data_IF_691603124092
#
_entry.id   IF_691603124092
#
_cell.length_a   1.000
_cell.length_b   1.000
_cell.length_c   1.000
_cell.angle_alpha   90.00
_cell.angle_beta   90.00
_cell.angle_gamma   90.00
#
_symmetry.space_group_name_H-M   'P 1'
#
loop_
_entity.id
_entity.type
_entity.pdbx_description
1 polymer ?
#
# COMPACT_ATOMS: atom_id res chain seq x y z
N UNK A 1 -26.58 54.27 28.39
CA UNK A 1 -25.34 53.07 28.53
C UNK A 1 -25.24 53.22 26.79
N UNK A 2 -24.28 53.18 25.84
CA UNK A 2 -24.37 53.89 24.87
C UNK A 2 -23.83 52.44 23.87
N UNK A 3 -25.19 52.24 22.87
CA UNK A 3 -25.15 50.80 22.08
C UNK A 3 -23.88 50.23 21.64
N UNK A 4 -23.18 51.27 20.99
CA UNK A 4 -21.91 51.34 20.23
C UNK A 4 -20.50 50.57 21.24
N UNK A 5 -20.15 50.71 22.17
CA UNK A 5 -19.38 49.98 23.16
C UNK A 5 -19.85 48.40 23.42
N UNK A 6 -21.14 47.88 23.24
CA UNK A 6 -21.02 46.97 23.29
C UNK A 6 -20.92 46.07 22.03
N UNK A 7 -21.01 46.91 20.52
CA UNK A 7 -20.75 45.73 19.96
C UNK A 7 -19.13 46.24 19.35
N UNK A 8 -18.50 47.34 19.68
CA UNK A 8 -16.80 47.42 19.62
C UNK A 8 -16.15 45.55 20.65
N UNK A 9 -17.03 45.91 21.54
CA UNK A 9 -16.45 44.59 22.74
C UNK A 9 -16.34 43.31 22.57
N UNK A 10 -17.87 42.89 21.48
CA UNK A 10 -18.03 41.96 20.64
C UNK A 10 -17.52 41.44 19.75
N UNK A 11 -16.93 42.39 18.92
CA UNK A 11 -16.03 42.26 17.44
C UNK A 11 -14.67 41.99 17.99
N UNK A 12 -13.97 42.45 19.39
CA UNK A 12 -12.76 42.57 19.75
C UNK A 12 -13.08 40.73 20.18
N UNK A 13 -13.93 40.83 21.14
CA UNK A 13 -14.03 39.29 21.57
C UNK A 13 -14.00 38.24 20.35
N UNK A 14 -14.73 38.41 19.31
CA UNK A 14 -14.39 37.63 17.82
C UNK A 14 -13.64 37.55 17.58
N UNK A 15 -12.92 38.71 17.00
CA UNK A 15 -11.58 38.89 16.82
C UNK A 15 -10.51 37.80 17.89
N UNK A 16 -10.26 38.15 18.95
CA UNK A 16 -9.19 37.35 19.56
C UNK A 16 -9.64 36.00 20.06
N UNK A 17 -11.09 34.92 19.72
CA UNK A 17 -11.79 34.05 19.33
C UNK A 17 -10.85 33.76 18.34
N UNK A 18 -11.00 34.14 16.99
CA UNK A 18 -10.40 33.77 15.80
C UNK A 18 -8.69 33.71 15.91
N UNK A 19 -7.98 34.78 16.58
CA UNK A 19 -6.72 34.80 16.64
C UNK A 19 -6.36 33.81 17.53
N UNK A 20 -6.89 32.96 18.72
CA UNK A 20 -6.59 31.89 19.33
C UNK A 20 -6.60 30.58 18.47
N UNK A 21 -7.74 30.23 17.58
CA UNK A 21 -8.23 29.13 16.87
C UNK A 21 -7.03 29.17 15.98
N UNK A 22 -6.88 29.95 15.14
CA UNK A 22 -5.50 29.82 14.11
C UNK A 22 -4.20 29.87 15.04
N UNK A 23 -3.86 30.19 16.36
CA UNK A 23 -2.62 30.32 17.11
C UNK A 23 -2.94 28.15 17.58
N UNK A 24 -3.57 28.50 18.21
CA UNK A 24 -4.16 26.46 18.55
C UNK A 24 -4.27 25.74 17.18
N UNK A 25 -4.06 26.01 16.07
CA UNK A 25 -3.94 25.24 15.09
C UNK A 25 -2.19 25.30 14.49
N UNK A 26 -1.53 26.43 14.64
CA UNK A 26 -0.52 26.77 14.33
C UNK A 26 0.33 26.32 15.42
N UNK A 27 -0.01 26.28 16.57
CA UNK A 27 0.75 25.07 17.65
C UNK A 27 0.23 23.92 17.26
N UNK A 28 -0.59 22.81 17.06
CA UNK A 28 -0.86 22.01 17.02
C UNK A 28 -0.45 21.00 15.46
N UNK A 29 -0.30 22.03 14.88
CA UNK A 29 0.61 22.26 13.48
C UNK A 29 1.78 21.78 13.72
N UNK A 30 2.70 22.30 14.76
CA UNK A 30 3.99 22.39 15.32
C UNK A 30 4.41 21.61 15.97
N UNK A 31 3.42 20.71 17.02
CA UNK A 31 3.75 19.80 18.44
C UNK A 31 3.95 18.42 17.76
N UNK A 32 4.27 17.95 16.30
CA UNK A 32 4.45 16.49 16.13
C UNK A 32 6.32 16.47 15.47
N UNK A 33 6.70 17.21 15.99
CA UNK A 33 8.17 16.89 15.55
C UNK A 33 9.19 17.04 16.74
N UNK A 34 9.19 16.37 18.20
CA UNK A 34 9.74 15.77 18.75
C UNK A 34 9.91 14.44 19.15
N UNK A 35 10.37 13.63 18.93
CA UNK A 35 11.68 13.11 19.34
C UNK A 35 10.60 11.75 19.82
N UNK A 36 10.16 10.92 19.96
CA UNK A 36 10.18 8.82 20.50
C UNK A 36 10.69 8.39 18.79
N UNK A 37 12.24 8.36 19.28
CA UNK A 37 12.75 7.26 18.30
C UNK A 37 12.70 6.29 18.96
N UNK A 38 11.69 5.20 18.50
CA UNK A 38 11.72 3.73 19.17
C UNK A 38 12.40 3.22 17.70
N UNK A 39 13.28 2.32 18.39
CA UNK A 39 14.48 2.33 17.03
C UNK A 39 13.83 0.75 16.28
N UNK A 40 12.69 0.41 16.76
CA UNK A 40 11.62 -0.82 16.14
C UNK A 40 10.72 -1.12 15.10
N UNK A 41 10.19 0.48 14.74
CA UNK A 41 8.80 0.62 13.53
C UNK A 41 10.15 0.89 12.26
N UNK A 42 9.51 0.36 11.46
CA UNK A 42 9.86 0.81 9.78
C UNK A 42 9.27 1.97 9.94
N UNK A 43 9.44 3.29 9.48
CA UNK A 43 9.14 4.28 9.44
C UNK A 43 8.74 4.41 8.32
N UNK A 44 7.92 5.66 7.63
CA UNK A 44 8.07 6.02 6.31
C UNK A 44 8.61 6.18 5.11
N UNK A 45 10.20 6.38 5.96
CA UNK A 45 10.78 6.49 4.61
C UNK A 45 11.38 5.01 4.52
N UNK A 46 11.18 3.70 4.80
CA UNK A 46 11.23 2.27 3.97
C UNK A 46 10.70 2.36 2.83
N UNK A 47 11.37 2.04 1.77
CA UNK A 47 10.67 2.11 0.43
C UNK A 47 10.67 0.62 0.15
N UNK A 48 10.89 -0.28 1.00
CA UNK A 48 10.26 -1.72 0.93
C UNK A 48 9.78 -2.28 2.43
N UNK A 49 8.38 -2.15 2.56
CA UNK A 49 8.18 -2.84 4.14
C UNK A 49 7.37 -4.26 3.91
N UNK A 50 7.53 -5.24 4.79
CA UNK A 50 6.64 -6.41 4.90
C UNK A 50 5.58 -6.29 6.20
N UNK A 51 4.46 -6.79 5.21
CA UNK A 51 3.18 -7.30 5.89
C UNK A 51 2.30 -8.38 5.21
N UNK A 52 1.45 -8.42 6.12
CA UNK A 52 0.15 -9.31 5.56
C UNK A 52 -1.42 -8.74 5.43
N UNK A 53 -1.75 -8.98 4.62
CA UNK A 53 -2.78 -7.92 4.44
C UNK A 53 -4.31 -9.09 3.99
N UNK A 54 -4.69 -9.06 5.54
CA UNK A 54 -5.99 -9.66 5.71
C UNK A 54 -7.10 -9.29 5.20
N UNK A 55 -8.12 -9.75 4.19
CA UNK A 55 -9.63 -9.41 4.02
C UNK A 55 -10.61 -9.74 4.67
N UNK A 56 -11.27 -8.80 5.13
CA UNK A 56 -11.94 -9.00 6.41
C UNK A 56 -13.57 -9.77 6.00
N UNK A 57 -13.93 -9.58 4.85
CA UNK A 57 -15.09 -10.38 4.31
C UNK A 57 -14.90 -11.95 3.78
N UNK A 58 -13.42 -12.18 3.40
CA UNK A 58 -13.06 -13.32 3.19
C UNK A 58 -12.68 -13.87 5.10
N UNK A 59 -12.35 -13.32 5.82
CA UNK A 59 -11.34 -13.76 6.72
C UNK A 59 -10.30 -14.54 6.84
N UNK A 60 -9.36 -14.56 5.39
CA UNK A 60 -8.47 -14.62 4.85
C UNK A 60 -7.16 -14.08 4.80
N UNK A 61 -5.99 -14.20 4.39
CA UNK A 61 -4.77 -13.54 4.01
C UNK A 61 -4.50 -13.80 2.37
N UNK A 62 -4.10 -12.14 1.65
CA UNK A 62 -3.87 -12.17 0.51
C UNK A 62 -2.51 -12.65 0.17
N UNK A 63 -2.35 -13.46 -1.07
CA UNK A 63 -1.35 -14.10 -1.26
C UNK A 63 -1.40 -14.15 -3.06
N UNK A 64 -0.43 -14.80 -3.31
CA UNK A 64 -0.27 -15.77 -4.78
C UNK A 64 -0.07 -16.98 -4.48
N UNK A 65 -1.13 -17.73 -5.33
CA UNK A 65 -0.92 -19.22 -4.48
C UNK A 65 -0.35 -20.23 -5.40
N UNK A 66 0.05 -21.50 -5.57
CA UNK A 66 0.82 -22.68 -6.64
C UNK A 66 -0.19 -22.43 -7.89
N UNK A 67 -0.82 -21.92 -8.15
CA UNK A 67 -1.62 -22.11 -9.79
C UNK A 67 -1.34 -20.81 -10.05
N UNK A 68 -0.35 -19.50 -9.56
CA UNK A 68 -0.30 -18.41 -10.12
C UNK A 68 -1.56 -17.74 -9.72
N UNK A 69 -3.00 -17.92 -9.14
CA UNK A 69 -3.76 -16.93 -8.87
C UNK A 69 -3.57 -16.10 -7.66
N UNK A 70 -4.12 -14.80 -8.18
CA UNK A 70 -4.26 -13.96 -6.51
C UNK A 70 -5.35 -14.37 -5.84
N UNK A 71 -5.28 -14.55 -4.35
CA UNK A 71 -6.38 -15.32 -3.71
C UNK A 71 -6.45 -14.67 -2.37
N UNK A 72 -7.20 -14.69 -1.41
CA UNK A 72 -7.12 -14.91 -0.34
C UNK A 72 -7.29 -16.28 0.58
N UNK A 73 -6.44 -16.33 1.10
CA UNK A 73 -6.37 -18.39 1.79
C UNK A 73 -6.08 -17.96 3.76
N UNK A 74 -6.59 -18.88 4.04
CA UNK A 74 -6.07 -19.03 5.44
C UNK A 74 -4.12 -19.05 5.93
N UNK A 75 -3.67 -19.06 5.17
CA UNK A 75 -2.18 -18.66 5.21
C UNK A 75 -1.38 -17.13 6.17
N UNK A 76 -1.48 -17.53 7.39
CA UNK A 76 -1.25 -16.40 8.10
C UNK A 76 0.20 -15.60 8.44
N UNK A 77 1.12 -16.74 8.17
CA UNK A 77 2.29 -16.39 7.71
C UNK A 77 2.81 -15.46 6.40
N UNK A 78 2.13 -16.23 5.83
CA UNK A 78 2.24 -15.43 4.08
C UNK A 78 2.28 -13.85 4.33
N UNK A 79 3.39 -13.19 3.74
CA UNK A 79 3.33 -11.46 4.19
C UNK A 79 3.84 -11.32 2.61
N UNK A 80 3.69 -10.19 1.81
CA UNK A 80 3.78 -9.78 0.68
C UNK A 80 4.88 -8.52 1.24
N UNK A 81 5.54 -7.70 -0.11
CA UNK A 81 6.66 -6.42 0.03
C UNK A 81 5.71 -5.34 -0.55
N UNK A 82 5.34 -4.37 0.59
CA UNK A 82 4.67 -3.24 -0.27
C UNK A 82 6.11 -2.24 -0.70
N UNK A 83 6.31 -2.13 -2.00
CA UNK A 83 7.22 -1.31 -2.48
C UNK A 83 7.30 -0.22 -3.40
N UNK A 84 7.55 0.82 -2.47
CA UNK A 84 7.39 2.33 -2.58
C UNK A 84 8.03 3.34 -3.74
N UNK A 85 7.82 3.29 -4.63
CA UNK A 85 8.77 3.87 -6.22
C UNK A 85 8.62 4.99 -6.34
N UNK A 86 9.79 5.90 -6.46
CA UNK A 86 10.14 7.28 -6.69
C UNK A 86 9.35 8.43 -5.78
N UNK A 87 8.83 8.05 -4.54
CA UNK A 87 8.36 8.87 -3.29
C UNK A 87 7.03 9.25 -3.75
N UNK A 88 6.33 8.16 -4.63
CA UNK A 88 4.73 8.43 -5.21
C UNK A 88 4.21 7.73 -4.07
N UNK A 89 2.76 8.07 -3.47
CA UNK A 89 1.95 8.02 -3.08
C UNK A 89 1.29 6.63 -3.09
N UNK A 90 1.89 5.63 -4.26
CA UNK A 90 1.77 4.97 -4.60
C UNK A 90 2.54 3.80 -4.33
N UNK A 91 2.37 2.11 -4.23
CA UNK A 91 3.05 1.26 -3.94
C UNK A 91 2.92 -0.04 -5.44
N UNK A 92 3.60 -1.05 -5.11
CA UNK A 92 3.61 -1.94 -5.71
C UNK A 92 3.24 -3.31 -4.53
N UNK A 93 2.39 -4.04 -5.04
CA UNK A 93 2.77 -5.38 -4.12
C UNK A 93 3.52 -6.37 -4.78
N UNK A 94 4.38 -7.19 -4.03
CA UNK A 94 5.19 -8.71 -4.30
C UNK A 94 5.26 -9.40 -3.28
N UNK A 95 4.79 -10.48 -4.02
CA UNK A 95 4.66 -11.80 -3.33
C UNK A 95 6.30 -12.29 -2.77
N UNK A 96 6.82 -12.61 -1.70
CA UNK A 96 8.01 -12.62 -2.04
C UNK A 96 8.48 -14.04 -2.01
N UNK A 97 7.52 -14.92 -1.94
CA UNK A 97 7.36 -16.75 -2.18
C UNK A 97 7.19 -17.02 -3.22
N UNK A 98 6.42 -16.24 -4.62
CA UNK A 98 6.19 -16.51 -5.90
C UNK A 98 6.82 -15.55 -6.70
N UNK A 99 7.60 -14.66 -6.27
CA UNK A 99 8.47 -13.98 -6.50
C UNK A 99 7.82 -13.10 -8.18
N UNK A 100 6.50 -12.48 -7.47
CA UNK A 100 5.56 -11.67 -8.61
C UNK A 100 5.24 -10.50 -7.94
N UNK A 101 4.97 -9.73 -8.69
CA UNK A 101 4.38 -8.83 -9.01
C UNK A 101 2.96 -8.79 -8.99
N UNK A 102 1.80 -8.32 -8.11
CA UNK A 102 0.39 -8.43 -8.03
C UNK A 102 -0.25 -7.07 -9.34
N UNK A 103 -0.72 -7.23 -10.37
CA UNK A 103 -1.07 -6.16 -11.01
C UNK A 103 -2.42 -6.36 -12.23
N UNK A 104 -3.06 -5.03 -11.69
CA UNK A 104 -4.50 -5.37 -12.79
C UNK A 104 -4.39 -5.18 -14.53
N UNK A 105 -5.02 -6.53 -14.40
CA UNK A 105 -5.51 -6.98 -15.89
C UNK A 105 -7.28 -6.80 -16.39
N UNK A 106 -7.25 -5.89 -17.26
CA UNK A 106 -8.47 -5.16 -17.83
C UNK A 106 -8.55 -6.76 -18.43
N UNK A 107 -10.48 -7.18 -18.01
CA UNK A 107 -11.29 -7.81 -18.62
C UNK A 107 -11.58 -7.37 -19.93
N UNK A 108 -12.08 -8.48 -20.78
CA UNK A 108 -12.39 -8.41 -22.16
C UNK A 108 -13.91 -7.70 -22.53
N UNK A 109 -14.35 -7.92 -20.87
CA UNK A 109 -15.05 -6.91 -20.50
C UNK A 109 -15.09 -6.39 -20.04
N UNK A 110 -15.35 -4.74 -20.58
CA UNK A 110 -14.10 -3.46 -20.75
C UNK A 110 -14.34 -2.45 -19.77
N UNK A 111 -14.83 -2.98 -18.55
CA UNK A 111 -14.94 -2.38 -17.15
C UNK A 111 -14.92 -3.21 -15.57
N UNK A 112 -14.41 -4.31 -16.10
CA UNK A 112 -14.30 -5.44 -14.87
C UNK A 112 -13.05 -5.63 -14.88
N UNK A 113 -11.87 -5.37 -13.94
CA UNK A 113 -11.14 -5.81 -13.70
C UNK A 113 -10.11 -6.96 -13.18
N UNK A 114 -8.90 -7.89 -12.93
CA UNK A 114 -8.68 -8.86 -12.40
C UNK A 114 -6.98 -8.35 -11.90
N UNK A 115 -6.92 -9.20 -10.78
CA UNK A 115 -5.67 -9.50 -10.01
C UNK A 115 -4.83 -10.43 -10.90
N UNK A 116 -3.86 -10.14 -11.83
CA UNK A 116 -3.01 -11.12 -11.92
C UNK A 116 -1.58 -10.86 -11.64
N UNK A 117 -1.08 -12.47 -11.04
CA UNK A 117 0.57 -12.22 -10.43
C UNK A 117 1.68 -11.94 -11.83
N UNK A 118 2.66 -11.49 -11.89
CA UNK A 118 3.34 -11.11 -13.11
C UNK A 118 4.80 -11.00 -12.60
N UNK A 119 6.13 -11.86 -12.85
CA UNK A 119 7.03 -11.68 -12.69
C UNK A 119 7.56 -10.16 -12.78
N UNK A 120 7.24 -10.27 -14.42
CA UNK A 120 7.77 -8.72 -15.09
C UNK A 120 7.01 -8.35 -15.65
N UNK A 121 6.48 -7.23 -15.14
CA UNK A 121 5.26 -6.74 -15.43
C UNK A 121 5.52 -5.61 -17.30
N UNK A 122 5.40 -5.41 -18.00
CA UNK A 122 5.28 -4.78 -19.35
C UNK A 122 4.85 -3.57 -18.61
N UNK A 123 4.00 -3.23 -17.91
CA UNK A 123 3.57 -1.60 -17.78
C UNK A 123 3.35 -1.73 -16.34
N UNK A 124 4.38 -1.00 -15.55
CA UNK A 124 4.15 -0.99 -13.95
C UNK A 124 3.43 -0.19 -13.48
N UNK A 125 2.68 0.54 -14.42
CA UNK A 125 1.59 1.39 -14.09
C UNK A 125 -0.10 0.63 -13.07
N UNK A 126 0.04 -0.62 -14.18
CA UNK A 126 -0.82 -1.53 -13.83
C UNK A 126 -0.90 -2.12 -12.40
N UNK A 127 0.44 -2.41 -11.80
CA UNK A 127 0.84 -2.83 -10.36
C UNK A 127 0.93 -1.56 -9.74
N UNK A 128 0.44 -0.61 -9.80
CA UNK A 128 0.76 0.48 -8.59
C UNK A 128 -0.53 0.75 -8.19
N UNK A 129 -0.57 0.35 -6.64
CA UNK A 129 -1.71 0.26 -5.89
C UNK A 129 -1.61 2.27 -5.27
N UNK A 130 -2.88 2.60 -4.51
CA UNK A 130 -3.49 3.20 -3.62
C UNK A 130 -4.04 2.42 -2.45
N UNK A 131 -3.48 2.78 -1.16
CA UNK A 131 -4.19 3.08 -0.21
C UNK A 131 -5.01 3.91 0.39
N UNK A 132 -6.64 3.57 0.37
CA UNK A 132 -7.59 4.31 0.89
C UNK A 132 -8.10 4.24 2.22
N UNK A 133 -8.79 5.20 2.48
CA UNK A 133 -9.40 4.96 3.83
C UNK A 133 -11.13 4.09 3.51
N UNK A 134 -11.23 2.73 4.47
CA UNK A 134 -12.41 2.07 4.00
C UNK A 134 -13.39 2.80 5.04
N UNK A 135 -14.74 1.66 5.87
CA UNK A 135 -15.26 2.35 6.85
C UNK A 135 -14.72 1.99 8.01
N UNK A 136 -14.84 1.85 8.98
CA UNK A 136 -14.65 1.37 10.69
C UNK A 136 -12.98 1.09 10.68
N UNK A 137 -12.26 2.04 10.04
CA UNK A 137 -10.64 2.05 10.50
C UNK A 137 -9.89 0.91 9.45
N UNK A 138 -10.79 0.53 8.82
CA UNK A 138 -10.18 -0.55 7.76
C UNK A 138 -9.58 0.65 6.67
N UNK A 139 -8.65 -0.48 5.35
CA UNK A 139 -7.99 -0.23 4.19
C UNK A 139 -8.63 -0.13 3.14
N UNK A 140 -9.05 0.10 2.30
CA UNK A 140 -9.12 -0.77 0.86
C UNK A 140 -7.92 -0.13 -0.21
N UNK A 141 -7.31 -1.04 -1.07
CA UNK A 141 -6.30 -1.30 -2.49
C UNK A 141 -6.98 -1.08 -3.78
N UNK A 142 -6.81 -0.16 -3.79
CA UNK A 142 -7.08 0.72 -5.31
C UNK A 142 -6.18 1.04 -6.28
N UNK A 143 -6.44 0.82 -7.72
CA UNK A 143 -5.22 1.11 -8.54
C UNK A 143 -5.03 2.03 -9.15
N UNK A 144 -3.56 2.62 -8.77
CA UNK A 144 -3.74 4.35 -8.82
C UNK A 144 -3.70 4.72 -10.39
N UNK A 145 -3.79 3.91 -11.73
CA UNK A 145 -4.23 4.38 -12.98
C UNK A 145 -5.48 4.39 -12.88
N UNK A 146 -6.46 3.41 -12.12
CA UNK A 146 -8.02 3.31 -12.67
C UNK A 146 -8.65 3.19 -11.51
N UNK A 147 -8.46 4.23 -10.89
CA UNK A 147 -9.04 4.43 -9.50
C UNK A 147 -10.82 3.74 -8.72
N UNK A 148 -11.42 3.32 -9.93
CA UNK A 148 -12.56 2.44 -10.23
C UNK A 148 -11.89 0.80 -9.68
N UNK A 149 -10.87 0.37 -10.46
CA UNK A 149 -10.74 -1.17 -9.75
C UNK A 149 -10.23 -1.29 -8.45
N UNK A 150 -10.35 -1.92 -7.64
CA UNK A 150 -10.55 -1.87 -6.44
C UNK A 150 -10.44 -3.55 -6.03
N UNK A 151 -9.31 -3.77 -4.87
CA UNK A 151 -8.91 -5.11 -4.69
C UNK A 151 -10.14 -6.17 -3.85
N UNK A 152 -10.76 -6.85 -4.11
CA UNK A 152 -11.63 -6.99 -3.55
C UNK A 152 -12.07 -9.02 -3.43
N UNK A 153 -12.70 -9.32 -2.27
CA UNK A 153 -12.46 -10.38 -2.22
C UNK A 153 -13.89 -11.20 -2.00
N UNK A 154 -14.28 -12.51 -2.43
CA UNK A 154 -15.24 -13.05 -1.76
C UNK A 154 -15.11 -13.71 -0.76
N UNK A 155 -16.11 -14.23 -0.18
CA UNK A 155 -16.34 -15.34 1.44
C UNK A 155 -15.37 -15.75 1.44
N UNK A 156 -15.32 -16.93 -0.29
CA UNK A 156 -14.66 -17.95 -0.20
C UNK A 156 -13.12 -18.20 -0.46
N UNK A 157 -12.32 -16.57 -0.49
CA UNK A 157 -11.41 -15.81 -0.66
C UNK A 157 -10.76 -16.16 -2.22
N UNK A 158 -11.98 -16.37 -3.40
CA UNK A 158 -12.24 -16.16 -4.54
C UNK A 158 -11.83 -14.06 -4.78
N UNK A 159 -10.78 -14.04 -5.72
CA UNK A 159 -10.95 -12.53 -6.16
C UNK A 159 -12.65 -12.44 -7.01
N UNK A 160 -12.97 -10.87 -6.45
CA UNK A 160 -13.77 -10.63 -6.99
C UNK A 160 -13.63 -9.94 -8.56
N UNK A 161 -14.48 -10.36 -9.69
CA UNK A 161 -14.15 -9.68 -10.72
C UNK A 161 -15.66 -8.93 -10.65
N UNK A 162 -15.53 -7.44 -11.06
CA UNK A 162 -16.29 -6.48 -11.35
C UNK A 162 -16.38 -5.38 -11.80
N UNK A 163 -17.68 -4.49 -12.54
CA UNK A 163 -17.37 -3.26 -12.34
C UNK A 163 -17.05 -2.23 -11.95
N UNK A 164 -17.61 -2.42 -10.19
CA UNK A 164 -18.01 -1.30 -9.18
C UNK A 164 -17.50 -2.17 -7.82
N UNK A 165 -17.40 -1.72 -6.75
CA UNK A 165 -17.28 -2.44 -5.81
C UNK A 165 -17.74 -1.38 -4.89
N UNK A 166 -19.09 -0.83 -5.41
CA UNK A 166 -20.05 -0.26 -4.36
C UNK A 166 -20.68 -1.04 -4.10
N UNK A 167 -20.31 -1.78 -3.16
CA UNK A 167 -20.92 -2.65 -2.21
C UNK A 167 -22.20 -1.96 -1.58
N UNK A 168 -23.16 -2.09 -2.13
CA UNK A 168 -24.87 -1.34 -1.69
C UNK A 168 -24.40 -1.87 0.08
N UNK A 169 -25.34 -1.10 0.55
CA UNK A 169 -25.05 -1.70 2.23
C UNK A 169 -25.92 -2.66 3.09
N UNK A 170 -25.99 -3.77 1.24
CA UNK A 170 -26.37 -4.90 2.04
C UNK A 170 -26.13 -5.88 2.46
N UNK A 171 -24.66 -6.37 1.90
CA UNK A 171 -23.73 -7.41 2.24
C UNK A 171 -23.17 -6.95 3.80
N UNK A 172 -23.35 -8.71 4.60
CA UNK A 172 -22.52 -8.52 5.98
C UNK A 172 -21.62 -8.22 6.14
N UNK A 173 -20.70 -8.15 4.98
CA UNK A 173 -18.76 -7.85 5.43
C UNK A 173 -18.87 -6.45 3.88
N UNK A 174 -17.53 -6.17 3.94
CA UNK A 174 -16.89 -5.26 3.32
C UNK A 174 -15.69 -5.71 2.51
N UNK A 175 -15.92 -6.55 1.11
CA UNK A 175 -15.03 -7.04 0.04
C UNK A 175 -13.97 -7.19 0.26
N UNK A 176 -13.64 -5.25 0.01
CA UNK A 176 -12.41 -4.43 -0.21
C UNK A 176 -11.96 -3.87 1.12
N UNK A 177 -12.61 -4.31 2.07
CA UNK A 177 -12.07 -4.09 3.44
C UNK A 177 -10.70 -4.70 3.86
N UNK A 178 -9.77 -4.29 4.22
CA UNK A 178 -8.12 -5.32 4.67
C UNK A 178 -7.73 -4.54 5.85
N UNK A 179 -7.12 -5.42 6.74
CA UNK A 179 -6.38 -5.05 7.86
C UNK A 179 -4.73 -5.57 7.30
N UNK A 180 -4.41 -4.50 7.58
CA UNK A 180 -2.97 -4.89 7.59
C UNK A 180 -1.84 -5.00 8.64
N UNK A 181 -1.48 -6.65 8.57
CA UNK A 181 -0.72 -7.28 9.70
C UNK A 181 0.95 -7.06 9.60
N UNK A 182 1.62 -5.87 10.20
CA UNK A 182 3.15 -5.76 10.13
C UNK A 182 3.32 -6.48 11.68
N UNK A 183 3.92 -7.36 12.33
CA UNK A 183 4.30 -8.22 13.42
C UNK A 183 4.81 -7.15 14.28
N UNK A 184 4.17 -6.49 15.39
CA UNK A 184 4.65 -5.46 16.98
C UNK A 184 5.06 -6.50 17.86
N UNK A 185 5.14 -7.98 17.84
CA UNK A 185 5.88 -8.23 18.91
C UNK A 185 6.54 -8.41 18.93
N UNK A 186 8.05 -8.18 19.25
CA UNK A 186 9.14 -8.29 19.92
C UNK A 186 10.24 -8.47 18.96
N UNK A 187 10.29 -9.04 17.59
CA UNK A 187 10.91 -9.90 16.41
C UNK A 187 10.95 -8.64 15.37
N UNK A 188 12.43 -8.08 15.42
CA UNK A 188 13.10 -7.63 14.44
C UNK A 188 12.13 -7.65 13.01
N UNK A 189 11.09 -6.38 12.78
CA UNK A 189 11.25 -6.12 11.15
C UNK A 189 12.28 -5.57 10.55
N UNK A 190 13.16 -6.01 10.45
CA UNK A 190 14.51 -5.73 9.71
C UNK A 190 13.87 -5.47 8.26
N UNK A 191 13.72 -4.24 7.84
CA UNK A 191 13.19 -3.17 6.95
C UNK A 191 14.49 -3.68 5.93
N UNK A 192 15.71 -3.53 6.26
CA UNK A 192 17.20 -3.71 5.69
C UNK A 192 17.30 -5.38 5.06
N UNK A 193 16.64 -6.10 5.72
CA UNK A 193 16.59 -7.32 4.88
C UNK A 193 15.35 -7.24 4.14
N UNK A 194 14.20 -6.96 4.09
CA UNK A 194 13.18 -7.24 2.84
C UNK A 194 13.89 -6.33 2.22
N UNK A 195 14.37 -5.05 1.81
CA UNK A 195 15.02 -4.46 1.11
C UNK A 195 15.96 -5.58 -0.22
N UNK A 196 16.48 -5.30 0.75
CA UNK A 196 17.81 -6.51 0.73
C UNK A 196 17.94 -7.79 -0.18
N UNK A 197 16.37 -8.63 0.25
CA UNK A 197 15.79 -10.06 -0.20
C UNK A 197 15.42 -9.32 -1.55
N UNK A 198 14.25 -8.35 -1.70
CA UNK A 198 13.59 -7.97 -2.86
C UNK A 198 14.77 -7.37 -4.03
N UNK A 199 15.91 -7.13 -3.56
CA UNK A 199 16.77 -6.53 -4.68
C UNK A 199 17.76 -7.21 -5.11
N UNK A 200 18.05 -8.53 -4.13
CA UNK A 200 18.74 -9.81 -4.47
C UNK A 200 18.06 -10.33 -5.81
N UNK A 201 16.31 -10.67 -5.13
CA UNK A 201 15.49 -11.34 -6.42
C UNK A 201 15.81 -10.33 -7.74
N UNK A 202 15.71 -9.38 -8.19
CA UNK A 202 15.49 -8.56 -8.96
C UNK A 202 17.10 -8.45 -9.51
N UNK A 203 18.18 -8.59 -9.07
CA UNK A 203 19.50 -8.72 -9.89
C UNK A 203 19.55 -10.03 -10.20
N UNK A 204 18.57 -11.06 -10.25
CA UNK A 204 18.84 -12.40 -10.80
C UNK A 204 17.78 -12.18 -12.38
N UNK A 205 17.11 -11.33 -12.47
CA UNK A 205 16.29 -11.25 -13.90
C UNK A 205 17.13 -10.26 -14.24
N UNK A 206 17.11 -11.10 -15.88
CA UNK A 206 17.76 -10.07 -17.31
C UNK A 206 17.24 -8.96 -17.36
N UNK A 207 18.68 -7.84 -17.18
CA UNK A 207 18.37 -6.45 -17.44
C UNK A 207 17.29 -6.01 -17.98
N UNK A 208 17.40 -5.97 -19.62
CA UNK A 208 16.25 -5.35 -20.47
C UNK A 208 15.02 -5.57 -19.81
N UNK A 209 14.24 -6.76 -18.77
CA UNK A 209 13.39 -7.34 -18.50
C UNK A 209 13.02 -5.99 -17.44
N UNK A 210 13.67 -5.72 -16.46
CA UNK A 210 13.14 -5.07 -15.53
C UNK A 210 13.13 -3.62 -15.99
N UNK A 211 11.70 -3.42 -14.78
CA UNK A 211 11.75 -1.71 -14.96
C UNK A 211 12.84 -0.83 -14.61
N UNK A 212 12.85 0.58 -15.39
CA UNK A 212 14.11 1.44 -15.21
C UNK A 212 13.74 1.99 -13.12
N UNK A 213 12.57 2.26 -13.18
CA UNK A 213 12.19 2.56 -11.66
C UNK A 213 12.92 1.26 -10.85
N UNK A 214 12.89 -0.04 -11.27
CA UNK A 214 13.23 -0.80 -10.22
C UNK A 214 14.72 -1.53 -10.15
N UNK A 215 15.11 -0.86 -11.47
CA UNK A 215 16.45 -0.76 -11.82
C UNK A 215 17.28 0.31 -10.82
N UNK A 216 16.77 1.83 -10.55
CA UNK A 216 17.29 2.68 -9.81
C UNK A 216 17.14 2.61 -8.36
N UNK A 217 15.80 1.60 -8.02
CA UNK A 217 15.39 1.01 -6.61
C UNK A 217 16.85 0.29 -6.30
N UNK A 218 16.91 -1.11 -7.19
CA UNK A 218 18.23 -1.68 -6.49
C UNK A 218 19.41 -1.36 -7.14
N UNK A 219 19.81 -0.23 -7.70
CA UNK A 219 21.14 -0.02 -8.30
C UNK A 219 21.78 -1.45 -9.11
N UNK A 220 20.76 -1.36 -10.09
CA UNK A 220 20.95 -2.25 -11.03
C UNK A 220 21.65 -1.61 -12.34
N UNK A 221 22.83 -1.35 -12.40
CA UNK A 221 23.69 -1.34 -13.69
C UNK A 221 23.43 -2.25 -14.38
N UNK A 222 24.57 -1.98 -15.99
CA UNK A 222 25.03 -2.86 -16.78
C UNK A 222 26.05 -3.31 -16.42
N UNK A 223 26.89 -3.28 -15.07
CA UNK A 223 28.32 -3.92 -14.81
C UNK A 223 27.93 -4.86 -14.16
N UNK A 224 26.87 -4.86 -13.21
CA UNK A 224 26.85 -6.16 -12.07
C UNK A 224 25.66 -7.66 -12.51
N UNK A 225 26.02 -7.24 -14.01
CA UNK A 225 25.46 -8.57 -14.62
C UNK A 225 26.55 -9.43 -14.78
N UNK A 226 26.81 -10.72 -13.38
CA UNK A 226 27.25 -12.28 -13.63
C UNK A 226 26.27 -12.65 -14.02
N UNK A 227 26.36 -13.59 -15.12
CA UNK A 227 25.46 -14.56 -15.56
C UNK A 227 26.75 -15.94 -14.47
N UNK A 228 25.85 -16.52 -13.69
CA UNK A 228 26.68 -17.62 -13.33
C UNK A 228 26.67 -18.76 -14.39
N UNK A 229 27.54 -18.74 -15.42
CA UNK A 229 28.16 -19.52 -16.04
C UNK A 229 28.26 -21.24 -15.04
N UNK A 230 26.99 -21.79 -15.30
CA UNK A 230 27.63 -23.00 -14.72
C UNK A 230 28.14 -23.74 -15.49
N UNK A 231 29.30 -23.65 -15.07
CA UNK A 231 30.71 -24.50 -15.81
C UNK A 231 30.28 -26.23 -15.85
N UNK A 232 29.86 -27.32 -17.11
CA UNK A 232 29.78 -27.95 -16.78
C UNK A 232 30.04 -28.82 -16.04
#
# INVERSE_FOLDING_TARGET
MNPYVSKISQLLVVSALKTLLILMVLISGVVHSAGQVHPNNCGDSHTVKTAGFYNTCSMKYLRVNQNREVVADLDNYHKLFTITINNSHGFLFFDPVQNMFLCWKKTKKSSSSRLVPRRNPKDLSLCIFEEVPADDAYTKYVSQKHKNFVMSFKTNGSQRIGKKTNVKKRSRCQPEAFMRFSKQNGQDQNCTSSYIDFCTRMKRIKLHKIKEEIRHLCAIDDNSYHPRKNSM
#
